data_IF_870320069160
#
_entry.id   IF_870320069160
#
_cell.length_a   1.000
_cell.length_b   1.000
_cell.length_c   1.000
_cell.angle_alpha   90.00
_cell.angle_beta   90.00
_cell.angle_gamma   90.00
#
_symmetry.space_group_name_H-M   'P 1'
#
loop_
_entity.id
_entity.type
_entity.pdbx_description
1 polymer ?
#
# COMPACT_ATOMS: atom_id res chain seq x y z
N UNK A 1 -25.74 -15.48 -18.64
CA UNK A 1 -25.47 -14.44 -17.41
C UNK A 1 -24.20 -14.55 -16.96
N UNK A 2 -23.26 -14.90 -17.59
CA UNK A 2 -21.94 -15.51 -16.88
C UNK A 2 -21.95 -14.58 -15.60
N UNK A 3 -21.67 -14.87 -14.23
CA UNK A 3 -20.84 -14.13 -13.09
C UNK A 3 -19.75 -14.06 -13.24
N UNK A 4 -18.92 -12.93 -13.41
CA UNK A 4 -17.69 -13.22 -13.10
C UNK A 4 -17.11 -13.08 -11.66
N UNK A 5 -16.90 -13.91 -11.64
CA UNK A 5 -16.05 -14.54 -9.85
C UNK A 5 -14.80 -13.39 -10.05
N UNK A 6 -14.55 -12.31 -9.88
CA UNK A 6 -13.38 -11.43 -9.49
C UNK A 6 -12.73 -12.53 -8.29
N UNK A 7 -11.22 -12.32 -8.94
CA UNK A 7 -10.38 -13.65 -8.31
C UNK A 7 -9.60 -12.90 -7.09
N UNK A 8 -10.89 -13.00 -5.68
CA UNK A 8 -10.15 -12.62 -4.86
C UNK A 8 -8.48 -12.84 -4.48
N UNK A 9 -7.74 -12.23 -4.02
CA UNK A 9 -6.38 -12.26 -3.59
C UNK A 9 -6.50 -13.02 -2.55
N UNK A 10 -5.79 -15.16 -2.99
CA UNK A 10 -5.40 -15.67 -1.55
C UNK A 10 -4.11 -15.49 -1.28
N UNK A 11 -4.13 -15.08 0.31
CA UNK A 11 -2.78 -14.67 0.62
C UNK A 11 -1.77 -15.98 0.39
N UNK A 12 -0.39 -15.05 0.08
CA UNK A 12 0.52 -16.05 0.23
C UNK A 12 0.55 -16.52 1.72
N UNK A 13 0.20 -17.95 2.54
CA UNK A 13 0.60 -18.12 4.11
C UNK A 13 2.07 -17.94 4.39
N UNK A 14 2.59 -17.39 3.67
CA UNK A 14 4.18 -17.96 4.22
C UNK A 14 4.86 -16.86 4.53
N UNK A 15 4.42 -15.49 5.09
CA UNK A 15 5.26 -14.47 5.15
C UNK A 15 5.08 -14.20 6.09
N UNK A 16 3.58 -14.08 7.09
CA UNK A 16 3.26 -13.55 8.25
C UNK A 16 3.52 -14.29 9.70
N UNK A 17 4.21 -15.61 9.52
CA UNK A 17 4.37 -16.19 10.36
C UNK A 17 6.05 -16.24 11.78
N UNK A 18 6.85 -14.85 10.86
CA UNK A 18 7.94 -15.07 12.02
C UNK A 18 8.70 -13.66 12.79
N UNK A 19 7.51 -13.17 12.65
CA UNK A 19 7.92 -11.44 13.18
C UNK A 19 7.80 -11.33 14.81
N UNK A 20 6.86 -11.88 15.83
CA UNK A 20 6.96 -11.76 16.84
C UNK A 20 7.86 -11.86 18.24
N UNK A 21 9.26 -12.51 17.72
CA UNK A 21 9.78 -12.73 19.21
C UNK A 21 11.19 -12.02 18.20
N UNK A 22 11.47 -10.71 19.13
CA UNK A 22 12.33 -10.29 18.65
C UNK A 22 12.11 -8.73 19.12
N UNK A 23 12.55 -8.17 20.40
CA UNK A 23 13.42 -6.87 21.02
C UNK A 23 12.49 -5.40 21.20
N UNK A 24 12.81 -5.35 21.97
CA UNK A 24 13.16 -3.82 22.38
C UNK A 24 14.16 -3.27 23.57
N UNK A 25 14.44 -2.42 23.99
CA UNK A 25 15.31 -1.28 23.26
C UNK A 25 16.54 -1.03 23.25
N UNK A 26 16.83 -0.26 22.29
CA UNK A 26 18.17 0.37 22.63
C UNK A 26 18.60 1.30 21.33
N UNK A 27 18.15 2.67 21.24
CA UNK A 27 18.94 3.31 20.19
C UNK A 27 17.75 3.61 19.34
N UNK A 28 18.19 5.71 18.44
CA UNK A 28 17.20 6.31 17.92
C UNK A 28 16.85 5.44 16.98
N UNK A 29 17.80 4.78 16.15
CA UNK A 29 17.79 4.22 14.88
C UNK A 29 16.87 2.75 14.97
N UNK A 30 16.98 2.53 16.14
CA UNK A 30 16.48 0.97 16.46
C UNK A 30 15.07 1.64 16.74
N UNK A 31 14.76 2.47 17.82
CA UNK A 31 13.44 3.10 17.90
C UNK A 31 12.65 3.62 16.13
N UNK A 32 13.10 4.25 15.35
CA UNK A 32 13.08 4.52 14.16
C UNK A 32 12.60 3.09 13.51
N UNK A 33 13.46 2.36 13.36
CA UNK A 33 13.29 1.13 12.69
C UNK A 33 12.43 -0.04 13.55
N UNK A 34 11.87 -0.15 14.44
CA UNK A 34 10.98 -0.62 15.60
C UNK A 34 9.55 0.24 15.10
N UNK A 35 9.31 1.44 14.74
CA UNK A 35 8.48 1.80 14.97
C UNK A 35 8.27 1.85 13.18
N UNK A 36 8.74 1.50 12.37
CA UNK A 36 9.03 1.30 10.94
C UNK A 36 8.63 -0.24 10.66
N UNK A 37 8.91 -1.11 11.93
CA UNK A 37 8.60 -2.82 11.84
C UNK A 37 7.14 -2.99 12.85
N UNK A 38 6.60 -1.84 13.59
CA UNK A 38 5.41 -2.23 14.20
C UNK A 38 3.93 -1.49 12.77
N UNK A 39 4.46 -0.81 11.85
CA UNK A 39 3.50 -0.39 10.74
C UNK A 39 3.48 -1.64 9.81
N UNK A 40 5.22 -2.54 9.92
CA UNK A 40 4.84 -4.39 8.76
C UNK A 40 3.93 -4.79 9.42
N UNK A 41 3.83 -5.07 10.75
CA UNK A 41 2.98 -5.94 11.74
C UNK A 41 1.48 -5.44 11.51
N UNK A 42 0.75 -4.70 10.86
CA UNK A 42 -0.71 -3.72 11.13
C UNK A 42 -0.35 -3.53 9.58
N UNK A 43 0.41 -4.49 8.48
CA UNK A 43 0.15 -4.79 6.89
C UNK A 43 -0.11 -5.82 6.42
N UNK A 44 0.22 -7.00 7.68
CA UNK A 44 0.05 -8.30 7.05
C UNK A 44 -1.86 -8.65 7.51
N UNK A 45 -2.71 -7.88 8.11
CA UNK A 45 -4.11 -8.34 8.47
C UNK A 45 -4.90 -7.45 7.71
N UNK A 46 -4.90 -8.24 6.81
CA UNK A 46 -6.97 -7.89 5.94
C UNK A 46 -6.12 -6.27 5.06
N UNK A 47 -6.30 -6.78 3.48
CA UNK A 47 -6.13 -5.90 2.35
C UNK A 47 -7.38 -4.89 3.02
N UNK A 48 -8.32 -5.34 3.19
CA UNK A 48 -9.91 -4.69 3.09
C UNK A 48 -9.73 -3.87 4.33
N UNK A 49 -8.70 -3.31 5.28
CA UNK A 49 -8.72 -3.03 6.87
C UNK A 49 -7.75 -2.05 6.43
N UNK A 50 -7.67 -0.86 7.09
CA UNK A 50 -6.39 0.20 7.34
C UNK A 50 -7.15 1.58 8.81
N UNK A 51 -6.59 1.06 10.15
CA UNK A 51 -5.94 2.38 10.87
C UNK A 51 -5.56 3.52 10.37
N UNK A 52 -6.22 4.51 10.95
CA UNK A 52 -5.52 5.97 10.79
C UNK A 52 -4.16 5.80 11.61
N UNK A 53 -3.29 6.98 11.21
CA UNK A 53 -2.17 7.22 11.36
C UNK A 53 -2.29 7.48 13.15
N UNK A 54 -3.07 7.97 13.67
CA UNK A 54 -3.37 8.32 15.03
C UNK A 54 -4.29 7.44 15.92
N UNK A 55 -4.77 5.99 15.02
CA UNK A 55 -5.84 5.05 15.89
C UNK A 55 -6.99 5.28 16.36
N UNK A 56 -7.64 6.50 15.84
CA UNK A 56 -8.89 7.32 15.92
C UNK A 56 -9.57 6.68 15.05
N UNK A 57 -9.55 6.40 13.87
CA UNK A 57 -10.20 6.16 12.52
C UNK A 57 -9.56 4.67 12.56
N UNK A 58 -10.82 4.04 11.34
CA UNK A 58 -11.13 2.58 10.66
C UNK A 58 -11.85 2.63 9.07
N UNK A 59 -10.79 2.27 8.45
CA UNK A 59 -11.51 1.99 6.96
C UNK A 59 -11.52 0.43 6.92
N UNK A 60 -12.47 0.44 5.95
CA UNK A 60 -13.14 -1.10 6.16
C UNK A 60 -14.00 -1.15 4.58
N UNK A 61 -12.93 -1.95 3.74
CA UNK A 61 -14.13 -2.30 2.17
C UNK A 61 -14.46 -3.64 2.41
N UNK A 62 -16.00 -3.39 2.34
CA UNK A 62 -16.75 -4.94 2.17
C UNK A 62 -17.68 -4.51 1.02
N UNK A 63 -18.02 -5.82 0.88
CA UNK A 63 -18.88 -5.73 -0.32
C UNK A 63 -18.37 -5.05 -2.03
N UNK A 64 -19.10 -4.12 -1.92
CA UNK A 64 -18.40 -2.70 -2.56
C UNK A 64 -18.70 -1.25 -2.35
N UNK A 65 -18.47 -1.42 -0.45
CA UNK A 65 -18.71 0.08 0.12
C UNK A 65 -17.20 0.16 0.53
N UNK A 66 -16.77 1.37 0.96
CA UNK A 66 -15.57 1.64 1.76
C UNK A 66 -16.48 2.50 2.98
N UNK A 67 -16.03 2.05 4.50
CA UNK A 67 -16.70 2.72 5.47
C UNK A 67 -15.62 3.42 6.30
N UNK A 68 -15.86 4.36 7.14
CA UNK A 68 -15.23 4.69 8.04
C UNK A 68 -16.03 4.19 9.29
N UNK A 69 -14.90 3.49 10.11
CA UNK A 69 -15.27 3.90 11.72
C UNK A 69 -14.53 5.18 12.27
N UNK A 70 -15.47 5.14 13.15
CA UNK A 70 -14.71 6.30 15.04
C UNK A 70 -14.65 5.09 15.35
N UNK A 71 -13.69 4.77 16.39
CA UNK A 71 -13.33 4.15 16.95
C UNK A 71 -13.28 4.04 18.78
N UNK A 72 -13.78 5.86 19.05
CA UNK A 72 -13.98 6.40 19.77
C UNK A 72 -15.84 6.00 20.70
N UNK A 73 -16.14 5.97 19.48
CA UNK A 73 -17.50 6.41 19.97
C UNK A 73 -18.37 4.76 19.14
N UNK A 74 -17.61 3.99 18.14
CA UNK A 74 -18.14 3.11 17.89
C UNK A 74 -19.36 3.50 16.45
N UNK A 75 -19.07 4.30 15.74
CA UNK A 75 -20.01 4.90 14.85
C UNK A 75 -19.45 4.64 13.55
N UNK A 76 -20.25 4.15 12.68
CA UNK A 76 -19.76 3.99 11.17
C UNK A 76 -21.02 4.79 9.96
N UNK A 77 -19.72 5.26 9.07
CA UNK A 77 -20.46 5.68 7.59
C UNK A 77 -20.04 5.30 6.36
N UNK A 78 -21.05 4.91 5.62
CA UNK A 78 -20.14 4.97 4.15
C UNK A 78 -19.11 6.09 3.32
N UNK A 79 -18.09 5.99 3.51
CA UNK A 79 -17.21 6.91 2.60
C UNK A 79 -16.86 6.58 1.11
N UNK A 80 -17.70 5.69 0.73
CA UNK A 80 -18.14 5.52 -0.75
C UNK A 80 -18.22 4.20 -1.37
N UNK A 81 -19.11 4.15 -2.53
CA UNK A 81 -19.53 3.01 -2.95
C UNK A 81 -18.94 2.08 -4.30
N UNK A 82 -18.02 1.72 -3.52
CA UNK A 82 -16.60 1.24 -4.68
C UNK A 82 -16.34 -0.50 -4.15
N UNK A 83 -16.04 -1.26 -5.56
CA UNK A 83 -15.01 -2.43 -4.78
C UNK A 83 -13.83 -2.30 -4.82
N UNK A 84 -13.00 -2.60 -3.27
CA UNK A 84 -12.02 -1.43 -2.96
C UNK A 84 -10.71 -2.67 -1.88
N UNK A 85 -9.50 -2.88 -2.30
CA UNK A 85 -8.75 -3.87 -1.74
C UNK A 85 -7.69 -2.41 -1.38
N UNK A 86 -6.53 -3.02 0.01
CA UNK A 86 -5.49 -2.32 -0.02
C UNK A 86 -5.93 -0.79 0.28
N UNK A 87 -6.74 -0.68 1.29
CA UNK A 87 -6.99 0.27 1.86
C UNK A 87 -5.47 1.13 2.35
N UNK A 88 -5.27 2.51 2.07
CA UNK A 88 -3.84 3.39 3.31
C UNK A 88 -4.47 4.27 3.27
N UNK A 89 -4.31 4.86 5.06
CA UNK A 89 -4.13 6.49 4.52
C UNK A 89 -2.74 7.19 4.66
N UNK A 90 -3.05 8.52 4.12
CA UNK A 90 -1.73 9.48 4.16
C UNK A 90 -1.38 9.51 5.66
N UNK A 91 0.17 9.83 5.85
CA UNK A 91 0.67 9.95 7.11
C UNK A 91 -0.50 11.32 7.81
N UNK A 92 -1.04 12.06 6.88
CA UNK A 92 -1.44 13.77 7.26
C UNK A 92 -2.96 13.48 7.32
N UNK A 93 -3.02 12.34 7.40
CA UNK A 93 -4.92 11.79 7.13
C UNK A 93 -5.79 12.90 6.69
N UNK A 94 -5.40 13.20 5.79
CA UNK A 94 -6.29 13.77 4.53
C UNK A 94 -6.49 13.67 3.08
N UNK A 95 -5.80 12.15 2.82
CA UNK A 95 -6.33 11.38 2.14
C UNK A 95 -6.53 9.74 2.62
N UNK A 96 -7.08 9.34 1.66
CA UNK A 96 -6.94 7.76 1.27
C UNK A 96 -6.62 7.06 0.29
N UNK A 97 -5.76 6.13 -0.04
CA UNK A 97 -5.46 5.23 -1.48
C UNK A 97 -6.23 3.81 -1.18
N UNK A 98 -6.76 2.99 -2.36
CA UNK A 98 -7.09 2.08 -2.57
C UNK A 98 -6.75 1.50 -4.23
N UNK A 99 -7.03 0.25 -3.81
CA UNK A 99 -6.74 -0.47 -5.44
C UNK A 99 -8.56 -0.89 -5.55
N UNK A 100 -8.64 -0.71 -6.89
CA UNK A 100 -10.17 -1.09 -7.21
C UNK A 100 -10.11 -2.05 -8.54
N UNK A 101 -10.74 -2.93 -8.67
CA UNK A 101 -10.61 -4.17 -9.78
C UNK A 101 -10.96 -3.30 -10.76
N UNK A 102 -10.35 -3.65 -12.50
CA UNK A 102 -10.85 -2.97 -13.32
C UNK A 102 -12.06 -4.14 -14.00
N UNK A 103 -12.64 -3.39 -15.24
CA UNK A 103 -13.60 -4.05 -15.86
C UNK A 103 -14.12 -5.46 -16.46
N UNK A 104 -12.49 -6.07 -16.88
CA UNK A 104 -12.36 -6.81 -17.40
C UNK A 104 -10.95 -8.21 -16.46
N UNK A 105 -11.19 -8.30 -14.99
CA UNK A 105 -11.25 -9.15 -14.20
C UNK A 105 -9.49 -9.41 -13.95
N UNK A 106 -8.63 -8.40 -14.78
CA UNK A 106 -7.24 -8.22 -14.81
C UNK A 106 -6.44 -6.98 -14.49
N UNK A 107 -7.40 -6.31 -14.58
CA UNK A 107 -6.62 -5.01 -13.91
C UNK A 107 -6.98 -4.80 -12.91
N UNK A 108 -5.93 -4.20 -12.23
CA UNK A 108 -6.36 -3.39 -10.81
C UNK A 108 -6.05 -2.05 -11.02
N UNK A 109 -6.12 -0.93 -10.35
CA UNK A 109 -5.63 0.49 -10.52
C UNK A 109 -5.28 1.07 -9.07
N UNK A 110 -5.14 1.92 -8.44
CA UNK A 110 -5.26 2.65 -7.88
C UNK A 110 -6.03 4.00 -7.80
N UNK A 111 -6.33 3.79 -6.87
CA UNK A 111 -7.07 4.93 -6.77
C UNK A 111 -7.12 6.01 -5.85
N UNK A 112 -7.12 7.17 -4.84
CA UNK A 112 -7.25 8.22 -4.15
C UNK A 112 -8.17 9.31 -3.98
N UNK A 113 -8.54 9.50 -3.02
CA UNK A 113 -9.83 10.42 -2.74
C UNK A 113 -9.05 11.46 -1.15
N UNK A 114 -9.39 12.98 -1.73
CA UNK A 114 -8.74 14.01 -0.51
C UNK A 114 -10.36 13.37 0.61
N UNK A 115 -9.51 13.11 1.98
CA UNK A 115 -10.76 13.23 3.59
C UNK A 115 -10.49 14.12 4.78
N UNK A 116 -11.54 14.12 5.19
CA UNK A 116 -11.27 15.06 6.33
C UNK A 116 -10.31 14.39 7.52
N UNK A 117 -9.20 15.28 8.37
CA UNK A 117 -8.42 14.47 9.04
C UNK A 117 -9.38 13.70 9.75
N UNK A 118 -10.44 14.52 10.84
CA UNK A 118 -10.52 14.24 11.76
C UNK A 118 -12.18 13.66 11.58
N UNK A 119 -12.76 12.82 10.50
CA UNK A 119 -13.69 12.33 10.21
C UNK A 119 -14.02 11.40 9.10
N UNK A 120 -12.70 11.53 8.79
CA UNK A 120 -11.77 10.25 7.60
C UNK A 120 -13.58 11.07 6.30
N UNK A 121 -14.45 11.58 6.54
CA UNK A 121 -15.67 11.79 5.21
C UNK A 121 -14.99 12.35 4.06
N UNK A 122 -15.46 12.16 2.86
CA UNK A 122 -14.70 12.63 1.45
C UNK A 122 -15.10 14.16 1.76
N UNK A 123 -13.55 14.64 0.91
CA UNK A 123 -13.77 16.01 0.56
C UNK A 123 -13.64 16.71 -0.61
N UNK A 124 -13.82 15.38 -1.50
CA UNK A 124 -13.87 15.73 -2.97
C UNK A 124 -13.84 14.70 -3.53
N UNK A 125 -13.99 14.00 -5.03
CA UNK A 125 -14.30 13.13 -5.75
C UNK A 125 -12.65 11.74 -5.70
N UNK A 126 -12.90 10.69 -5.78
CA UNK A 126 -12.21 9.79 -5.80
C UNK A 126 -11.52 9.79 -7.65
N UNK A 127 -10.38 9.61 -7.40
CA UNK A 127 -9.90 9.55 -8.74
C UNK A 127 -8.53 8.45 -9.05
N UNK A 128 -8.77 7.81 -10.44
CA UNK A 128 -7.56 6.83 -10.73
C UNK A 128 -6.40 7.29 -10.64
N UNK A 129 -5.41 7.30 -10.32
CA UNK A 129 -3.93 7.66 -10.23
C UNK A 129 -2.93 7.13 -11.17
N UNK A 130 -3.07 5.89 -11.59
CA UNK A 130 -2.59 5.03 -12.32
C UNK A 130 -2.86 5.19 -13.71
N UNK A 131 -1.98 5.25 -14.68
CA UNK A 131 -2.27 5.00 -15.94
C UNK A 131 -2.55 4.00 -16.67
N UNK A 132 -1.38 2.76 -16.09
CA UNK A 132 -1.67 1.42 -15.83
C UNK A 132 -2.24 0.41 -15.28
N UNK A 133 -1.83 -0.70 -14.82
CA UNK A 133 -1.95 -1.66 -13.96
C UNK A 133 -1.42 -0.99 -12.62
N UNK A 134 -1.95 -1.31 -11.35
CA UNK A 134 -1.04 -1.06 -10.04
C UNK A 134 -1.47 -1.80 -9.05
N UNK A 135 -0.99 -2.10 -8.21
CA UNK A 135 -1.09 -2.43 -6.85
C UNK A 135 -0.11 -2.21 -5.87
N UNK A 136 -0.36 -2.70 -4.39
CA UNK A 136 0.52 -2.61 -3.23
C UNK A 136 0.39 -0.99 -2.87
N UNK A 137 -0.24 0.25 -3.21
CA UNK A 137 -0.25 1.82 -2.78
C UNK A 137 0.33 1.93 -1.81
N UNK A 138 0.85 2.96 -1.84
CA UNK A 138 1.85 3.61 -0.78
C UNK A 138 1.92 5.08 -0.55
N UNK A 139 1.40 5.72 0.38
CA UNK A 139 1.02 7.20 0.42
C UNK A 139 2.15 7.97 0.69
N UNK A 140 2.94 8.98 0.47
CA UNK A 140 3.83 9.88 0.44
C UNK A 140 3.48 10.32 2.23
N UNK A 141 4.52 10.94 3.22
CA UNK A 141 4.01 11.32 4.66
C UNK A 141 3.57 12.57 3.82
N UNK A 142 3.81 13.28 3.13
CA UNK A 142 3.32 14.64 2.49
C UNK A 142 1.63 14.90 1.73
N UNK A 143 1.46 13.27 1.75
CA UNK A 143 0.25 12.94 0.73
C UNK A 143 0.39 13.16 -0.47
N UNK A 144 1.18 13.86 -0.85
CA UNK A 144 1.72 14.42 -2.37
C UNK A 144 1.52 13.21 -3.80
N UNK A 145 2.44 12.16 -3.11
CA UNK A 145 2.82 11.27 -3.67
C UNK A 145 2.31 9.96 -3.71
N UNK A 146 1.98 9.30 -4.52
CA UNK A 146 1.98 7.53 -4.02
C UNK A 146 2.73 6.56 -4.97
N UNK A 147 3.47 5.67 -4.37
CA UNK A 147 3.95 4.78 -4.81
C UNK A 147 3.04 3.69 -4.64
N UNK A 148 3.42 2.73 -5.96
CA UNK A 148 3.06 1.14 -6.27
C UNK A 148 3.64 0.42 -6.71
N UNK A 149 3.41 -1.00 -7.16
CA UNK A 149 3.59 -1.54 -7.63
C UNK A 149 2.93 -2.39 -8.69
N UNK A 150 3.82 -1.60 -10.07
CA UNK A 150 3.34 -1.83 -11.81
C UNK A 150 3.79 -3.56 -12.14
N UNK A 151 3.05 -4.23 -12.98
CA UNK A 151 3.20 -5.44 -13.33
C UNK A 151 4.32 -4.69 -14.55
N UNK A 152 5.00 -5.56 -14.83
CA UNK A 152 6.00 -5.72 -16.26
C UNK A 152 4.83 -5.91 -17.38
N UNK A 153 3.86 -6.31 -17.45
CA UNK A 153 3.28 -7.11 -19.08
C UNK A 153 1.63 -6.81 -18.37
N UNK A 154 0.92 -6.42 -19.00
CA UNK A 154 -0.60 -6.61 -18.96
C UNK A 154 -1.18 -8.21 -19.09
N UNK A 155 -0.26 -9.01 -19.21
CA UNK A 155 -1.04 -10.45 -18.98
C UNK A 155 -0.22 -10.79 -17.86
N UNK A 156 0.60 -10.20 -17.28
CA UNK A 156 0.95 -11.18 -15.83
C UNK A 156 -0.17 -10.87 -14.49
N UNK A 157 -0.32 -11.95 -13.62
CA UNK A 157 -1.46 -11.50 -12.73
C UNK A 157 -0.58 -10.12 -12.00
N UNK A 158 -1.91 -9.21 -11.40
CA UNK A 158 -1.58 -8.18 -10.53
C UNK A 158 -0.11 -8.14 -9.67
N UNK A 159 -0.69 -9.38 -9.09
CA UNK A 159 -0.06 -9.64 -7.12
C UNK A 159 1.01 -10.51 -7.32
N UNK A 160 1.59 -11.37 -8.65
CA UNK A 160 2.53 -12.09 -8.70
C UNK A 160 3.73 -11.35 -9.98
N UNK A 161 4.92 -12.09 -10.42
CA UNK A 161 6.09 -12.09 -10.76
C UNK A 161 6.48 -10.45 -11.31
N UNK A 162 7.35 -10.39 -12.19
CA UNK A 162 7.98 -8.78 -11.51
C UNK A 162 7.68 -7.76 -11.91
N UNK A 163 7.98 -6.68 -10.91
CA UNK A 163 7.21 -5.36 -10.78
C UNK A 163 7.80 -4.15 -10.80
N UNK A 164 7.71 -3.22 -11.25
CA UNK A 164 8.23 -1.57 -11.68
C UNK A 164 7.90 -1.10 -10.11
N UNK A 165 8.81 -0.74 -9.07
CA UNK A 165 8.57 0.49 -8.39
C UNK A 165 7.86 1.33 -8.81
N UNK A 166 6.93 2.26 -9.27
CA UNK A 166 6.27 3.52 -9.94
C UNK A 166 6.10 4.53 -8.62
N UNK A 167 5.92 5.62 -8.89
CA UNK A 167 5.57 6.55 -7.92
C UNK A 167 4.80 7.84 -9.26
N UNK A 168 3.88 8.02 -8.44
CA UNK A 168 3.09 9.85 -9.08
C UNK A 168 2.65 10.28 -8.24
N UNK A 169 1.65 11.62 -8.66
CA UNK A 169 1.29 12.28 -7.93
C UNK A 169 0.04 11.71 -7.50
N UNK A 170 0.11 11.96 -6.10
CA UNK A 170 -1.56 11.37 -5.60
C UNK A 170 -2.73 11.76 -6.03
N UNK A 171 -2.98 13.14 -7.20
CA UNK A 171 -3.59 13.27 -7.84
C UNK A 171 -3.94 13.18 -9.01
N UNK A 172 -2.87 12.19 -9.46
CA UNK A 172 -2.66 11.77 -10.87
C UNK A 172 -1.82 12.47 -11.51
N UNK A 173 -1.22 12.23 -12.83
CA UNK A 173 -0.40 12.56 -13.12
C UNK A 173 0.65 11.86 -13.96
N UNK A 174 2.06 12.35 -14.46
CA UNK A 174 3.13 11.37 -14.86
C UNK A 174 3.49 10.52 -13.54
N UNK A 175 3.89 9.37 -14.26
CA UNK A 175 4.18 8.36 -13.55
C UNK A 175 5.82 8.40 -13.54
N UNK A 176 6.48 7.95 -12.45
CA UNK A 176 8.15 7.88 -12.73
C UNK A 176 8.35 6.44 -12.51
N UNK A 177 9.33 5.30 -12.99
CA UNK A 177 9.46 4.58 -12.57
C UNK A 177 10.80 4.45 -12.33
N UNK A 178 10.57 4.38 -10.76
CA UNK A 178 12.07 4.00 -9.84
C UNK A 178 13.09 3.01 -10.02
N UNK A 179 12.82 1.91 -9.99
CA UNK A 179 13.13 0.35 -10.19
C UNK A 179 12.40 -0.80 -10.01
N UNK A 180 13.24 -2.10 -10.68
CA UNK A 180 12.61 -2.84 -10.97
C UNK A 180 12.42 -4.20 -9.86
N UNK A 181 11.95 -5.09 -9.45
CA UNK A 181 11.96 -5.59 -8.73
C UNK A 181 11.39 -7.95 -9.28
N UNK A 182 12.68 -8.23 -10.03
CA UNK A 182 12.30 -9.18 -11.03
C UNK A 182 11.26 -10.72 -10.01
N UNK A 183 11.14 -10.40 -8.98
CA UNK A 183 10.01 -11.55 -8.31
C UNK A 183 9.05 -10.88 -7.64
N UNK A 184 9.18 -9.37 -8.02
CA UNK A 184 8.11 -8.57 -7.45
C UNK A 184 8.31 -8.05 -5.59
N UNK A 185 7.53 -7.21 -5.17
CA UNK A 185 7.77 -6.88 -4.18
C UNK A 185 6.20 -6.54 -3.17
N UNK A 186 6.01 -6.39 -2.29
CA UNK A 186 5.23 -6.32 -1.03
C UNK A 186 5.11 -5.12 -0.02
N UNK A 187 4.66 -4.40 0.86
CA UNK A 187 4.88 -4.04 1.99
C UNK A 187 5.43 -3.01 2.13
N UNK A 188 4.84 -1.81 1.01
CA UNK A 188 5.74 -0.61 0.45
C UNK A 188 5.40 0.80 1.13
N UNK A 189 6.30 1.17 1.94
CA UNK A 189 6.43 2.32 3.18
C UNK A 189 7.36 3.82 2.91
N UNK A 190 6.63 4.68 3.00
CA UNK A 190 7.74 5.76 2.84
C UNK A 190 8.55 5.78 3.79
N UNK A 191 9.56 6.27 3.96
CA UNK A 191 10.28 7.03 5.16
C UNK A 191 9.41 8.39 5.08
N UNK A 192 9.71 8.85 6.43
CA UNK A 192 9.39 9.82 7.33
C UNK A 192 9.53 11.30 6.65
N UNK A 193 10.80 11.18 6.34
CA UNK A 193 11.05 12.43 5.08
C UNK A 193 10.02 12.59 3.84
N UNK A 194 10.21 11.62 2.94
CA UNK A 194 9.19 11.08 1.85
C UNK A 194 10.85 10.93 1.09
N UNK A 195 12.30 10.78 1.52
CA UNK A 195 13.29 10.60 0.83
C UNK A 195 13.54 9.01 0.25
N UNK A 196 12.93 8.04 0.87
CA UNK A 196 13.27 6.47 0.35
C UNK A 196 11.75 5.46 0.87
N UNK A 197 11.92 4.77 0.26
CA UNK A 197 10.71 3.60 0.54
C UNK A 197 11.18 2.52 0.38
N UNK A 198 10.64 1.75 1.62
CA UNK A 198 11.16 0.30 2.12
C UNK A 198 10.36 -0.25 1.95
N UNK A 199 10.77 -1.66 1.78
CA UNK A 199 9.75 -2.98 1.15
C UNK A 199 10.58 -3.82 1.01
N UNK A 200 9.43 -5.26 1.06
CA UNK A 200 10.18 -6.57 0.99
C UNK A 200 10.27 -7.33 -0.06
N UNK A 201 10.94 -7.75 -0.67
CA UNK A 201 10.96 -8.15 -2.43
C UNK A 201 12.22 -9.05 -2.48
N UNK A 202 12.03 -9.02 -4.20
CA UNK A 202 13.07 -10.27 -4.49
C UNK A 202 13.76 -9.77 -5.43
N UNK A 203 15.09 -9.03 -5.48
CA UNK A 203 15.71 -8.35 -5.91
C UNK A 203 16.72 -9.30 -6.80
N UNK A 204 17.64 -8.31 -7.47
CA UNK A 204 18.55 -9.17 -9.04
C UNK A 204 18.97 -10.69 -7.67
N UNK A 205 19.38 -10.84 -6.88
CA UNK A 205 19.85 -12.12 -6.53
C UNK A 205 18.71 -13.25 -6.27
N UNK A 206 17.64 -12.63 -6.48
CA UNK A 206 16.12 -13.84 -6.34
C UNK A 206 16.11 -14.01 -5.14
N UNK A 207 16.38 -13.60 -3.89
CA UNK A 207 16.22 -14.15 -2.50
C UNK A 207 15.58 -12.90 -2.28
N UNK A 208 14.27 -13.20 -1.02
CA UNK A 208 13.84 -12.09 -0.41
C UNK A 208 14.63 -11.30 0.42
N UNK A 209 14.37 -10.21 0.96
CA UNK A 209 14.80 -9.49 1.52
C UNK A 209 14.45 -8.28 2.07
N UNK A 210 14.66 -7.25 2.73
CA UNK A 210 13.97 -5.83 2.76
C UNK A 210 15.09 -5.33 2.39
N UNK A 211 14.49 -4.19 1.46
CA UNK A 211 15.31 -3.12 0.56
C UNK A 211 15.06 -1.41 0.78
N UNK A 212 16.24 -1.05 0.50
CA UNK A 212 15.10 0.56 0.29
C UNK A 212 15.78 1.07 -0.41
N UNK A 213 14.54 1.78 -1.16
CA UNK A 213 14.81 2.29 -2.57
C UNK A 213 14.49 4.11 -2.50
N UNK A 214 15.90 4.76 -3.11
CA UNK A 214 16.05 5.71 -2.64
C UNK A 214 14.95 6.52 -4.19
N UNK A 215 14.10 7.74 -3.40
CA UNK A 215 13.12 8.41 -4.37
C UNK A 215 14.17 8.84 -5.23
N UNK A 216 14.73 9.60 -5.47
CA UNK A 216 15.57 10.31 -5.75
C UNK A 216 15.94 10.21 -7.46
N UNK A 217 16.29 8.53 -7.20
CA UNK A 217 17.58 8.08 -8.48
C UNK A 217 16.81 6.62 -8.45
N UNK A 218 16.25 6.08 -8.01
CA UNK A 218 15.66 4.93 -7.78
C UNK A 218 16.87 3.81 -7.47
N UNK A 219 18.14 4.35 -6.89
CA UNK A 219 18.63 3.42 -6.28
C UNK A 219 18.56 1.83 -4.78
N UNK A 220 18.33 1.20 -5.60
CA UNK A 220 17.93 -0.23 -4.58
C UNK A 220 19.19 -0.72 -3.63
N UNK A 221 19.02 -0.60 -2.33
CA UNK A 221 20.07 -0.92 -1.40
C UNK A 221 19.17 -2.08 -0.93
N UNK A 222 19.79 -3.55 -0.78
CA UNK A 222 19.62 -4.79 0.57
C UNK A 222 19.84 -4.07 1.60
N UNK A 223 18.82 -4.51 2.43
CA UNK A 223 19.21 -3.94 3.90
C UNK A 223 19.61 -4.58 4.53
N UNK A 224 18.61 -5.83 4.51
CA UNK A 224 18.82 -7.57 5.07
C UNK A 224 18.25 -8.61 4.18
N UNK A 225 19.60 -9.56 3.91
CA UNK A 225 18.10 -10.84 3.37
C UNK A 225 17.59 -11.53 4.45
N UNK A 226 16.53 -12.09 4.01
CA UNK A 226 15.42 -13.18 4.58
C UNK A 226 15.80 -14.49 4.17
N UNK A 227 16.50 -15.42 5.24
CA UNK A 227 16.96 -16.41 5.47
C UNK A 227 15.78 -18.16 4.98
#
# INVERSE_FOLDING_TARGET
MSSSRHLRPTPPLALASALCTALAPGGTEAQEQFRTFVSFADTTGFWNRSLSPDGRLMLEAIQNEIWVHDLATGRRATLLKAEAWELRWSRGMDRVAWVQPGDNDKGSYVWTMPVDPRTGTSRGAAQRVTVGRGVNPSLSPDGKWIAFAAPESDQQLAYSGPHHLVVTPATGGPERNLTRFPGGFEGAQWSADGSSIYLTGYGASGRPGLYRVRVSDGHQALLRAED
#
